data_IF_028801470075
#
_entry.id   IF_028801470075
#
_cell.length_a   1.000
_cell.length_b   1.000
_cell.length_c   1.000
_cell.angle_alpha   90.00
_cell.angle_beta   90.00
_cell.angle_gamma   90.00
#
_symmetry.space_group_name_H-M   'P 1'
#
loop_
_entity.id
_entity.type
_entity.pdbx_description
1 polymer ?
#
# COMPACT_ATOMS: atom_id res chain seq x y z
N UNK A 1 -3.60 -2.92 -10.89
CA UNK A 1 -2.14 -3.16 -10.21
C UNK A 1 -1.03 -2.74 -11.34
N UNK A 2 -1.60 -3.22 -12.70
CA UNK A 2 -0.12 -3.11 -13.72
C UNK A 2 0.61 -1.40 -13.79
N UNK A 3 -0.47 -0.91 -13.90
CA UNK A 3 -0.88 1.00 -14.37
C UNK A 3 -0.28 1.87 -13.16
N UNK A 4 -0.40 1.49 -11.79
CA UNK A 4 -0.22 1.59 -10.41
C UNK A 4 1.21 1.91 -9.92
N UNK A 5 2.17 -0.15 -10.77
CA UNK A 5 2.94 0.05 -10.27
C UNK A 5 4.39 0.67 -11.52
N UNK A 6 3.72 0.49 -12.93
CA UNK A 6 4.22 1.44 -13.86
C UNK A 6 4.47 2.84 -13.55
N UNK A 7 3.09 4.20 -12.47
CA UNK A 7 3.94 4.88 -11.88
C UNK A 7 5.24 5.11 -10.75
N UNK A 8 4.93 4.16 -10.17
CA UNK A 8 5.98 3.90 -9.31
C UNK A 8 7.45 4.24 -10.35
N UNK A 9 7.32 3.33 -11.11
CA UNK A 9 8.63 3.17 -11.91
C UNK A 9 9.05 4.23 -12.85
N UNK A 10 8.29 4.72 -13.50
CA UNK A 10 8.53 5.55 -14.44
C UNK A 10 8.79 7.75 -13.40
N UNK A 11 7.98 7.81 -12.24
CA UNK A 11 8.43 8.45 -11.48
C UNK A 11 9.99 8.42 -11.02
N UNK A 12 9.84 7.06 -10.33
CA UNK A 12 11.70 6.84 -9.95
C UNK A 12 12.33 7.08 -11.31
N UNK A 13 12.17 6.82 -12.05
CA UNK A 13 13.25 6.91 -13.27
C UNK A 13 12.83 8.65 -13.28
N UNK A 14 12.19 9.64 -13.54
CA UNK A 14 12.62 11.09 -13.57
C UNK A 14 12.80 11.53 -12.35
N UNK A 15 12.88 10.50 -11.08
CA UNK A 15 13.67 11.68 -9.90
C UNK A 15 15.21 11.60 -9.98
N UNK A 16 15.51 10.92 -10.68
CA UNK A 16 16.64 9.85 -11.17
C UNK A 16 17.31 9.06 -9.97
N UNK A 17 16.19 8.13 -10.09
CA UNK A 17 16.80 6.86 -9.00
C UNK A 17 16.66 6.04 -9.88
N UNK A 18 18.08 4.78 -9.16
CA UNK A 18 17.70 3.64 -10.29
C UNK A 18 17.10 2.40 -9.62
N UNK A 19 16.24 2.09 -10.36
CA UNK A 19 15.60 0.09 -9.67
C UNK A 19 17.26 -0.82 -9.63
N UNK A 20 17.74 -0.58 -8.62
CA UNK A 20 18.56 -1.99 -9.27
C UNK A 20 18.05 -3.72 -8.54
N UNK A 21 16.86 -3.72 -7.96
CA UNK A 21 15.92 -4.89 -8.17
C UNK A 21 14.47 -4.64 -8.18
N UNK A 22 13.86 -4.88 -9.24
CA UNK A 22 12.31 -6.16 -9.23
C UNK A 22 11.87 -6.70 -8.17
N UNK A 23 11.87 -6.62 -7.10
CA UNK A 23 11.65 -7.74 -6.23
C UNK A 23 9.97 -8.15 -6.43
N UNK A 24 9.73 -9.12 -7.28
CA UNK A 24 8.27 -9.65 -7.58
C UNK A 24 7.74 -10.12 -5.83
N UNK A 25 6.85 -8.87 -5.12
CA UNK A 25 6.19 -9.20 -4.01
C UNK A 25 5.05 -10.05 -4.25
N UNK A 26 3.99 -10.84 -3.49
CA UNK A 26 3.10 -11.24 -4.27
C UNK A 26 1.45 -10.13 -4.30
N UNK A 27 1.92 -9.42 -4.48
CA UNK A 27 0.67 -8.06 -4.41
C UNK A 27 1.35 -6.85 -5.80
N UNK A 28 2.26 -7.08 -6.05
CA UNK A 28 3.14 -6.35 -6.74
C UNK A 28 4.23 -6.50 -7.28
N UNK A 29 4.79 -5.46 -8.02
CA UNK A 29 6.35 -4.95 -8.07
C UNK A 29 6.86 -4.26 -6.76
N UNK A 30 7.61 -5.10 -5.88
CA UNK A 30 8.37 -4.32 -5.04
C UNK A 30 9.33 -3.67 -5.52
N UNK A 31 9.53 -2.42 -5.97
CA UNK A 31 10.82 -1.58 -6.29
C UNK A 31 11.91 -1.78 -4.97
N UNK A 32 13.10 -2.44 -4.68
CA UNK A 32 14.26 -1.95 -3.74
C UNK A 32 14.83 -1.23 -4.76
N UNK A 33 15.03 0.11 -4.26
CA UNK A 33 15.97 1.07 -4.72
C UNK A 33 17.33 1.66 -3.85
N UNK A 34 18.02 1.74 -4.03
CA UNK A 34 19.42 1.78 -2.67
C UNK A 34 19.51 3.17 -3.11
N UNK A 35 19.36 3.80 -4.53
CA UNK A 35 19.53 5.24 -4.49
C UNK A 35 19.28 6.06 -3.40
N UNK A 36 20.04 7.02 -2.82
CA UNK A 36 19.49 7.82 -2.08
C UNK A 36 18.95 9.29 -2.91
N UNK A 37 17.32 8.82 -2.92
CA UNK A 37 17.15 10.20 -3.50
C UNK A 37 16.32 10.94 -1.94
N UNK A 38 16.36 11.96 -2.28
CA UNK A 38 15.76 12.99 -1.10
C UNK A 38 14.16 12.89 -0.71
N UNK A 39 13.94 12.83 0.79
CA UNK A 39 12.68 12.54 1.44
C UNK A 39 11.51 12.93 0.74
N UNK A 40 11.66 14.31 -0.37
CA UNK A 40 10.72 14.85 -1.14
C UNK A 40 10.34 13.92 -2.16
N UNK A 41 11.43 13.80 -3.21
CA UNK A 41 11.43 12.93 -4.65
C UNK A 41 10.50 11.49 -3.95
N UNK A 42 10.90 10.57 -2.78
CA UNK A 42 10.31 9.60 -2.55
C UNK A 42 8.62 9.37 -2.26
N UNK A 43 8.82 10.73 -1.63
CA UNK A 43 7.18 10.87 -1.56
C UNK A 43 6.04 11.07 -2.63
N UNK A 44 6.67 11.65 -3.78
CA UNK A 44 5.78 11.66 -4.79
C UNK A 44 6.08 10.52 -5.80
N UNK A 45 6.82 9.48 -5.65
CA UNK A 45 7.37 8.02 -6.14
C UNK A 45 6.25 7.40 -5.67
N UNK A 46 6.20 7.06 -4.26
CA UNK A 46 5.42 6.55 -3.38
C UNK A 46 3.36 6.82 -3.62
N UNK A 47 3.52 8.27 -3.77
CA UNK A 47 2.23 8.82 -4.20
C UNK A 47 1.72 9.10 -5.80
N UNK A 48 2.63 8.47 -6.69
CA UNK A 48 2.33 8.13 -7.73
C UNK A 48 1.45 7.11 -8.43
N UNK A 49 1.83 5.83 -7.90
CA UNK A 49 1.02 4.73 -7.21
C UNK A 49 -0.52 5.24 -7.16
N UNK A 50 -0.89 5.22 -6.02
CA UNK A 50 -1.98 5.91 -5.65
C UNK A 50 -2.73 6.51 -6.70
N UNK A 51 -2.11 7.79 -6.50
CA UNK A 51 -2.76 8.89 -7.57
C UNK A 51 -3.49 8.17 -8.96
N UNK A 52 -2.49 7.42 -9.74
CA UNK A 52 -2.75 6.99 -11.06
C UNK A 52 -3.97 6.10 -10.77
N UNK A 53 -4.29 5.05 -9.44
CA UNK A 53 -5.54 4.69 -9.44
C UNK A 53 -7.02 5.23 -8.98
N UNK A 54 -6.37 6.49 -8.60
CA UNK A 54 -8.01 7.41 -8.25
C UNK A 54 -7.74 8.55 -9.85
N UNK A 55 -7.00 8.64 -10.75
CA UNK A 55 -6.99 9.00 -11.94
C UNK A 55 -7.69 8.14 -13.27
N UNK A 56 -7.28 6.80 -13.16
CA UNK A 56 -7.76 5.99 -13.63
C UNK A 56 -9.47 5.70 -13.09
N UNK A 57 -9.79 5.71 -11.82
CA UNK A 57 -11.30 6.12 -11.24
C UNK A 57 -11.86 6.93 -12.22
N UNK A 58 -11.57 8.43 -12.12
CA UNK A 58 -12.33 9.33 -12.89
C UNK A 58 -12.62 9.14 -14.08
N UNK A 59 -11.36 8.34 -14.93
CA UNK A 59 -11.48 8.52 -16.24
C UNK A 59 -12.81 7.61 -16.79
N UNK A 60 -12.53 5.94 -16.17
CA UNK A 60 -12.90 4.60 -16.53
C UNK A 60 -14.30 4.64 -15.62
N UNK A 61 -14.68 4.93 -14.45
CA UNK A 61 -15.28 5.13 -13.05
C UNK A 61 -15.81 3.79 -12.91
N UNK A 62 -14.51 2.84 -12.78
CA UNK A 62 -14.25 1.69 -12.39
C UNK A 62 -13.77 1.71 -10.72
N UNK A 63 -15.23 1.35 -10.11
CA UNK A 63 -15.03 0.82 -8.52
C UNK A 63 -13.59 0.32 -8.23
N UNK A 64 -13.23 -0.68 -9.22
CA UNK A 64 -12.05 -1.59 -8.79
C UNK A 64 -10.74 -0.70 -8.32
N UNK A 65 -10.42 0.37 -9.63
CA UNK A 65 -9.58 1.18 -8.57
C UNK A 65 -10.02 2.12 -8.14
N UNK A 66 -11.24 2.43 -7.67
CA UNK A 66 -11.33 3.49 -6.35
C UNK A 66 -11.06 2.74 -5.31
N UNK A 67 -11.49 1.13 -4.90
CA UNK A 67 -11.11 0.27 -3.97
C UNK A 67 -9.30 0.20 -4.03
N UNK A 68 -8.21 -0.07 -5.19
CA UNK A 68 -7.23 -0.39 -4.87
C UNK A 68 -6.57 1.25 -4.09
N UNK A 69 -7.28 2.39 -4.84
CA UNK A 69 -6.85 3.70 -4.08
C UNK A 69 -6.70 3.68 -2.69
N UNK A 70 -8.32 3.61 -2.36
CA UNK A 70 -8.19 3.46 -0.85
C UNK A 70 -7.55 2.63 0.23
N UNK A 71 -7.60 1.22 -0.63
CA UNK A 71 -6.61 0.27 0.06
C UNK A 71 -5.06 0.83 0.32
N UNK A 72 -4.67 1.27 -0.75
CA UNK A 72 -3.20 1.54 -1.07
C UNK A 72 -2.79 3.03 -0.32
N UNK A 73 -3.84 3.79 0.42
CA UNK A 73 -3.50 4.92 0.89
C UNK A 73 -3.64 4.48 2.10
N UNK A 74 -4.01 3.54 2.57
CA UNK A 74 -4.29 2.94 4.22
C UNK A 74 -2.52 3.15 5.02
N UNK A 75 -2.64 3.79 6.42
CA UNK A 75 -1.47 3.62 7.16
C UNK A 75 -0.67 2.39 7.33
N UNK A 76 -0.94 1.49 6.78
CA UNK A 76 -0.77 -0.11 7.01
C UNK A 76 0.30 -0.14 6.46
N UNK A 77 2.22 -0.61 6.68
CA UNK A 77 3.03 -1.23 6.01
C UNK A 77 2.32 -2.76 6.10
N UNK A 78 2.80 -3.15 4.23
CA UNK A 78 3.63 -2.26 3.41
C UNK A 78 2.74 -0.99 2.37
N UNK A 79 1.82 -1.23 2.59
CA UNK A 79 1.05 0.13 1.61
C UNK A 79 1.71 1.23 1.17
N UNK A 80 1.65 1.64 0.60
CA UNK A 80 1.81 3.24 -0.05
C UNK A 80 1.51 3.94 1.27
N UNK A 81 0.39 4.17 1.66
CA UNK A 81 0.11 4.87 3.23
C UNK A 81 1.34 4.63 4.16
N UNK A 82 1.59 3.39 4.20
CA UNK A 82 2.19 2.72 5.44
C UNK A 82 3.78 3.20 5.15
N UNK A 83 4.15 3.49 4.00
CA UNK A 83 5.60 3.65 3.44
C UNK A 83 5.60 5.14 2.93
N UNK A 84 4.50 6.22 2.96
CA UNK A 84 4.70 7.66 3.18
C UNK A 84 4.98 7.90 4.94
N UNK A 85 4.47 7.41 5.59
CA UNK A 85 4.20 7.25 7.12
C UNK A 85 6.15 7.13 7.34
N UNK A 86 6.51 6.18 6.94
CA UNK A 86 8.26 5.15 7.08
C UNK A 86 8.92 6.35 6.67
N UNK A 87 8.95 7.17 5.53
CA UNK A 87 9.52 8.16 5.34
C UNK A 87 9.72 9.55 6.35
N UNK A 88 8.80 9.64 7.41
CA UNK A 88 8.92 10.51 8.05
C UNK A 88 9.31 9.90 9.60
N UNK A 89 8.99 8.43 9.78
CA UNK A 89 9.37 7.90 10.76
C UNK A 89 8.84 6.38 11.13
N UNK A 90 9.93 5.22 10.77
CA UNK A 90 10.07 4.09 11.10
C UNK A 90 9.22 3.92 12.61
N UNK A 91 9.83 4.07 12.98
CA UNK A 91 8.71 3.82 14.74
C UNK A 91 6.91 4.03 14.15
N UNK A 92 7.09 5.13 14.19
CA UNK A 92 5.69 5.79 13.75
C UNK A 92 5.02 4.39 13.31
N UNK A 93 5.11 4.59 11.59
CA UNK A 93 4.71 3.82 10.71
C UNK A 93 4.42 2.47 11.53
N UNK A 94 5.42 1.56 11.86
CA UNK A 94 5.33 0.27 12.73
C UNK A 94 3.81 0.32 13.59
N UNK A 95 3.96 1.41 14.39
CA UNK A 95 3.22 1.14 15.97
C UNK A 95 1.61 1.41 15.36
N UNK A 96 1.68 2.27 14.25
CA UNK A 96 0.26 3.41 13.24
C UNK A 96 -0.25 1.60 12.98
N UNK A 97 0.67 0.92 11.81
CA UNK A 97 0.35 0.07 11.11
C UNK A 97 -0.24 -1.29 12.52
N UNK A 98 0.51 -1.69 13.24
CA UNK A 98 0.18 -2.64 14.49
C UNK A 98 -1.40 -2.39 14.83
N UNK A 99 -1.52 -1.37 15.36
CA UNK A 99 -2.57 -0.83 15.96
C UNK A 99 -4.00 -1.24 15.29
N UNK A 100 -3.79 0.00 14.01
CA UNK A 100 -4.32 -0.14 12.66
C UNK A 100 -5.23 -1.96 12.40
N UNK A 101 -3.97 -2.82 12.49
CA UNK A 101 -4.35 -4.17 12.22
C UNK A 101 -5.06 -4.77 13.31
N UNK A 102 -4.64 -4.53 14.36
CA UNK A 102 -5.42 -5.30 15.81
C UNK A 102 -7.15 -4.62 15.74
N UNK A 103 -7.42 -3.07 14.91
CA UNK A 103 -8.59 -2.94 14.82
C UNK A 103 -9.37 -3.24 14.12
N UNK A 104 -8.64 -3.60 12.79
CA UNK A 104 -9.43 -4.40 11.73
C UNK A 104 -9.58 -5.70 12.01
N UNK A 105 -8.78 -6.78 12.92
CA UNK A 105 -9.23 -7.72 13.46
C UNK A 105 -10.27 -7.90 14.26
N UNK A 106 -10.65 -6.68 15.22
CA UNK A 106 -11.15 -6.26 16.14
C UNK A 106 -12.91 -6.27 15.27
N UNK A 107 -12.69 -5.30 14.14
CA UNK A 107 -13.65 -5.50 13.55
C UNK A 107 -14.16 -6.30 12.85
N UNK A 108 -13.54 -7.60 12.10
CA UNK A 108 -13.93 -8.92 11.37
C UNK A 108 -14.13 -9.61 12.54
N UNK A 109 -13.98 -9.63 13.38
CA UNK A 109 -14.58 -10.81 14.31
C UNK A 109 -15.78 -10.43 14.79
N UNK A 110 -16.34 -9.17 14.97
CA UNK A 110 -17.60 -8.12 15.25
C UNK A 110 -18.39 -8.43 14.01
N UNK A 111 -17.98 -8.10 13.03
CA UNK A 111 -18.96 -7.87 12.02
C UNK A 111 -19.02 -9.49 11.57
N UNK A 112 -18.15 -10.54 12.13
CA UNK A 112 -18.88 -12.38 11.92
C UNK A 112 -19.72 -12.42 13.05
N UNK A 113 -19.32 -12.27 13.87
CA UNK A 113 -20.59 -12.53 15.63
C UNK A 113 -22.06 -11.69 14.92
N UNK A 114 -21.98 -10.58 14.53
CA UNK A 114 -23.21 -9.91 14.67
C UNK A 114 -23.75 -9.82 12.89
N UNK A 115 -22.99 -10.39 11.83
CA UNK A 115 -23.60 -10.11 10.27
C UNK A 115 -23.52 -11.57 9.47
N UNK A 116 -22.67 -12.78 10.36
CA UNK A 116 -22.45 -14.17 9.68
C UNK A 116 -21.59 -13.70 8.27
N UNK A 117 -21.37 -12.49 7.40
CA UNK A 117 -20.43 -12.34 6.54
C UNK A 117 -18.92 -12.98 6.95
N UNK A 118 -18.94 -13.89 6.41
CA UNK A 118 -17.14 -14.24 6.15
C UNK A 118 -16.17 -13.51 5.38
N UNK A 119 -16.78 -12.26 4.93
CA UNK A 119 -15.91 -10.98 3.88
C UNK A 119 -14.85 -10.43 4.76
N UNK A 120 -14.65 -9.85 5.62
CA UNK A 120 -14.10 -9.35 6.28
C UNK A 120 -12.70 -9.81 6.97
N UNK A 121 -13.09 -11.46 7.17
CA UNK A 121 -12.48 -12.45 7.91
C UNK A 121 -10.85 -13.01 6.50
N UNK A 122 -11.26 -12.74 5.65
CA UNK A 122 -10.56 -12.99 4.54
C UNK A 122 -9.81 -12.31 4.23
N UNK A 123 -10.13 -10.75 4.43
CA UNK A 123 -9.10 -9.57 4.66
C UNK A 123 -8.57 -9.34 5.87
N UNK A 124 -8.57 -9.78 6.98
CA UNK A 124 -8.27 -9.99 8.31
C UNK A 124 -6.75 -11.08 8.12
N UNK A 125 -7.34 -12.33 7.44
CA UNK A 125 -6.06 -13.02 7.37
C UNK A 125 -5.14 -13.04 6.47
N UNK A 126 -5.94 -12.48 5.36
CA UNK A 126 -5.23 -11.87 3.91
C UNK A 126 -3.82 -10.72 4.97
N UNK A 127 -4.06 -9.89 5.91
CA UNK A 127 -3.23 -8.53 6.46
C UNK A 127 -2.37 -9.47 7.34
N UNK A 128 -3.25 -10.30 7.89
CA UNK A 128 -1.96 -11.01 9.14
C UNK A 128 -0.87 -12.18 8.49
N UNK A 129 -1.23 -12.71 7.63
CA UNK A 129 -0.59 -13.80 6.79
C UNK A 129 1.11 -12.51 6.00
N UNK A 130 0.23 -12.08 5.91
CA UNK A 130 1.41 -10.93 5.31
C UNK A 130 2.02 -10.31 6.47
N UNK A 131 1.70 -10.04 7.46
CA UNK A 131 2.51 -9.22 8.24
C UNK A 131 3.37 -10.13 9.42
N UNK A 132 3.70 -11.24 9.24
CA UNK A 132 4.36 -12.60 9.64
C UNK A 132 5.09 -13.06 9.04
N UNK A 133 4.91 -13.19 7.84
CA UNK A 133 6.30 -13.46 6.21
C UNK A 133 7.13 -12.52 6.21
N UNK A 134 7.44 -11.12 6.90
CA UNK A 134 7.97 -9.97 7.05
C UNK A 134 7.99 -9.38 8.20
#
# INVERSE_FOLDING_TARGET
SGVHELAHLLTLILCGGSADSLTFSFYGLALKYSSPLSRIKEFFVILSGPAVNLILYLILKDDINLILFCLNILPVYPLDGGRILNLYSYRISNAVSKVFLVLIIILSFYMIIEYKSFSMLLIAVYLTAYSIMY
#
